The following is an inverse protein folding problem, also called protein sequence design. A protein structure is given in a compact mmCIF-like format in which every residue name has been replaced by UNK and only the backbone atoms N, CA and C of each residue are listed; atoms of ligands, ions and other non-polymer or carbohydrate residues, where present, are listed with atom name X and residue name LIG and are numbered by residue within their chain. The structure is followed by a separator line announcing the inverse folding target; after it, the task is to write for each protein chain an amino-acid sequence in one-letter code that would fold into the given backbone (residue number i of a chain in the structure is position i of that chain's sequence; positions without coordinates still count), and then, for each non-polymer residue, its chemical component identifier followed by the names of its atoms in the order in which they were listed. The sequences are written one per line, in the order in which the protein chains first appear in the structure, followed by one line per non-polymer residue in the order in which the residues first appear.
data_IF_559192586663
#
_entry.id   IF_559192586663
#
_cell.length_a   1.000
_cell.length_b   1.000
_cell.length_c   1.000
_cell.angle_alpha   90.00
_cell.angle_beta   90.00
_cell.angle_gamma   90.00
#
_symmetry.space_group_name_H-M   'P 1'
#
loop_
_entity.id
_entity.type
_entity.pdbx_description
1 polymer ?
#
# COMPACT_ATOMS: atom_id res chain seq x y z
N UNK A 1 0.83 -8.18 -24.32
CA UNK A 1 0.85 -6.99 -23.13
C UNK A 1 1.44 -7.43 -22.04
N UNK A 2 2.36 -6.49 -21.23
CA UNK A 2 2.31 -6.54 -19.70
C UNK A 2 2.06 -5.29 -19.07
N UNK A 3 1.54 -5.34 -18.04
CA UNK A 3 1.29 -4.12 -17.31
C UNK A 3 0.87 -3.17 -17.98
N UNK A 4 0.26 -3.18 -19.09
CA UNK A 4 -0.56 -1.87 -20.30
C UNK A 4 -1.76 -1.95 -21.11
N UNK A 5 -2.41 -0.97 -21.20
CA UNK A 5 -3.85 -1.39 -21.62
C UNK A 5 -3.65 -0.81 -23.83
N UNK A 6 -4.44 -1.46 -24.20
CA UNK A 6 -4.71 -1.13 -25.41
C UNK A 6 -5.83 -1.24 -25.72
N UNK A 7 -6.23 -0.44 -26.96
CA UNK A 7 -7.61 -0.04 -27.94
C UNK A 7 -7.26 -1.17 -28.61
N UNK A 8 -8.44 -1.68 -28.65
CA UNK A 8 -8.32 -3.29 -29.33
C UNK A 8 -9.26 -2.66 -30.67
N UNK A 9 -10.32 -1.81 -30.60
CA UNK A 9 -11.31 -1.47 -31.53
C UNK A 9 -11.71 0.18 -31.24
N UNK A 10 -11.97 0.67 -32.45
CA UNK A 10 -13.00 2.14 -31.47
C UNK A 10 -13.95 1.56 -30.59
N UNK A 11 -13.53 2.05 -28.93
CA UNK A 11 -14.72 1.86 -27.96
C UNK A 11 -14.28 0.55 -27.44
N UNK A 12 -13.26 0.08 -27.64
CA UNK A 12 -12.92 -1.08 -26.97
C UNK A 12 -11.45 -1.19 -26.11
N UNK A 13 -11.00 -0.86 -25.27
CA UNK A 13 -10.17 -1.31 -24.33
C UNK A 13 -9.80 -2.58 -23.29
N UNK A 14 -9.02 -2.92 -24.04
CA UNK A 14 -8.74 -4.35 -22.96
C UNK A 14 -6.85 -4.11 -21.85
N UNK A 15 -6.73 -4.77 -20.70
CA UNK A 15 -5.48 -4.33 -20.25
C UNK A 15 -5.24 -5.59 -19.81
N UNK A 16 -3.91 -5.92 -19.68
CA UNK A 16 -3.46 -7.29 -19.06
C UNK A 16 -2.23 -6.56 -18.20
N UNK A 17 -2.05 -7.66 -16.93
CA UNK A 17 -0.87 -7.17 -15.83
C UNK A 17 -0.67 -8.91 -15.32
N UNK A 18 0.54 -8.82 -14.75
CA UNK A 18 0.93 -10.16 -14.06
C UNK A 18 1.17 -9.96 -12.91
N UNK A 19 0.44 -9.32 -11.55
CA UNK A 19 0.15 -9.47 -10.54
C UNK A 19 -1.75 -9.82 -9.96
N UNK A 20 -1.47 -10.41 -8.86
CA UNK A 20 -2.85 -10.44 -8.36
C UNK A 20 -3.61 -9.04 -8.07
N UNK A 21 -5.11 -8.81 -8.63
CA UNK A 21 -5.45 -8.01 -7.86
C UNK A 21 -5.50 -6.58 -9.14
N UNK A 22 -4.57 -6.72 -9.90
CA UNK A 22 -4.08 -5.94 -10.67
C UNK A 22 -5.61 -4.97 -11.68
N UNK A 23 -6.16 -5.77 -12.01
CA UNK A 23 -7.51 -5.79 -12.39
C UNK A 23 -8.73 -5.48 -11.85
N UNK A 24 -9.03 -4.41 -11.69
CA UNK A 24 -10.58 -4.16 -10.59
C UNK A 24 -11.25 -3.54 -11.44
N UNK A 25 -13.03 -3.28 -11.15
CA UNK A 25 -13.69 -1.78 -11.68
C UNK A 25 -12.78 -1.10 -11.61
N UNK A 26 -12.38 -0.37 -10.43
CA UNK A 26 -11.27 0.78 -9.96
C UNK A 26 -9.67 0.60 -10.39
N UNK A 27 -9.30 0.07 -11.06
CA UNK A 27 -7.95 -0.04 -10.87
C UNK A 27 -7.32 -1.39 -12.11
N UNK A 28 -6.88 -0.36 -12.64
CA UNK A 28 -6.15 -1.13 -14.23
C UNK A 28 -4.22 -0.34 -14.73
N UNK A 29 -3.72 -1.01 -15.55
CA UNK A 29 -2.44 -0.57 -15.93
C UNK A 29 -2.57 0.57 -16.18
N UNK A 30 -3.44 1.41 -16.64
CA UNK A 30 -3.95 3.30 -17.06
C UNK A 30 -4.29 3.76 -16.12
N UNK A 31 -4.91 3.00 -14.58
CA UNK A 31 -5.32 3.55 -13.22
C UNK A 31 -4.55 2.96 -12.41
N UNK A 32 -3.36 3.12 -12.17
CA UNK A 32 -2.83 2.35 -10.97
C UNK A 32 -3.41 3.14 -9.77
N UNK A 33 -3.89 2.06 -8.74
CA UNK A 33 -3.29 2.09 -7.37
C UNK A 33 -2.02 2.19 -6.72
N UNK A 34 -1.62 3.59 -6.03
CA UNK A 34 -0.10 3.87 -5.34
C UNK A 34 -1.20 3.82 -3.86
N UNK A 35 -0.17 2.77 -2.97
CA UNK A 35 -0.15 3.39 -1.60
C UNK A 35 0.89 3.46 -0.46
N UNK A 36 0.76 3.78 0.73
CA UNK A 36 2.24 4.05 1.20
C UNK A 36 2.06 2.69 1.50
N UNK A 37 3.76 2.65 1.96
CA UNK A 37 4.12 1.55 2.53
C UNK A 37 5.51 2.11 3.95
N UNK A 38 5.02 1.36 4.91
CA UNK A 38 5.86 2.08 5.78
C UNK A 38 5.98 1.78 7.21
N UNK A 39 6.40 2.57 8.21
CA UNK A 39 6.31 2.17 9.73
C UNK A 39 6.11 4.02 10.20
N UNK A 40 5.24 3.72 11.55
CA UNK A 40 4.93 4.84 12.17
C UNK A 40 4.89 4.82 13.81
N UNK A 41 5.69 5.22 14.20
CA UNK A 41 6.05 4.73 15.60
C UNK A 41 6.32 6.21 16.20
N UNK A 42 5.12 7.03 17.02
CA UNK A 42 4.83 7.82 17.31
C UNK A 42 6.03 8.35 18.46
N UNK A 43 6.45 7.50 19.59
CA UNK A 43 6.99 7.51 20.86
C UNK A 43 8.82 7.74 20.17
N UNK A 44 8.95 6.52 19.60
CA UNK A 44 9.56 6.45 18.93
C UNK A 44 10.34 7.71 17.87
N UNK A 45 9.62 8.58 17.33
CA UNK A 45 10.10 9.35 16.06
C UNK A 45 10.24 8.57 15.12
N UNK A 46 9.79 8.00 15.11
CA UNK A 46 9.87 7.00 13.67
C UNK A 46 8.47 7.06 12.91
N UNK A 47 8.82 8.05 11.61
CA UNK A 47 8.24 7.73 10.48
C UNK A 47 8.82 7.65 9.01
N UNK A 48 8.74 6.85 8.94
CA UNK A 48 9.78 6.46 7.75
C UNK A 48 8.70 5.62 6.42
N UNK A 49 8.90 5.33 5.61
CA UNK A 49 8.27 4.57 3.88
C UNK A 49 8.29 5.72 2.81
N UNK A 50 7.36 5.34 1.86
CA UNK A 50 6.74 5.48 0.31
C UNK A 50 5.73 5.03 0.14
N UNK A 51 5.19 6.15 -1.08
CA UNK A 51 4.49 5.14 -1.79
C UNK A 51 5.03 4.49 -2.69
N UNK A 52 4.07 3.15 -3.20
CA UNK A 52 4.79 2.32 -3.81
C UNK A 52 3.46 2.18 -5.03
N UNK A 53 3.68 1.36 -6.52
CA UNK A 53 2.58 0.83 -7.22
C UNK A 53 1.60 -0.23 -6.15
N UNK A 54 0.47 -0.79 -6.12
CA UNK A 54 0.18 -1.83 -5.79
C UNK A 54 -0.71 -2.27 -6.26
N UNK A 55 -1.12 -3.98 -6.85
CA UNK A 55 -1.80 -4.23 -7.34
C UNK A 55 -2.82 -5.33 -6.44
N UNK A 56 -2.58 -5.32 -5.12
CA UNK A 56 -3.77 -5.37 -4.17
C UNK A 56 -4.62 -4.09 -3.37
N UNK A 57 -4.70 -4.02 -2.47
CA UNK A 57 -5.18 -3.00 -1.76
C UNK A 57 -4.06 -2.00 -0.75
N UNK A 58 -4.34 -0.77 -0.25
CA UNK A 58 -3.69 -0.05 0.53
C UNK A 58 -4.11 -0.83 2.05
N UNK A 59 -3.29 -1.33 2.97
CA UNK A 59 -3.41 -1.41 4.04
C UNK A 59 -3.07 -0.78 5.48
N UNK A 60 -3.51 -0.76 6.47
CA UNK A 60 -2.58 -0.62 7.68
C UNK A 60 -2.75 -1.18 8.58
N UNK A 61 -2.14 -1.25 9.74
CA UNK A 61 -1.93 -2.47 11.09
C UNK A 61 -1.23 -1.78 11.98
N UNK A 62 -2.40 -1.59 13.30
CA UNK A 62 -1.82 -0.81 13.94
C UNK A 62 -1.55 -1.55 15.90
N UNK A 63 -0.98 -1.59 16.60
CA UNK A 63 -0.86 -2.30 17.62
C UNK A 63 -0.04 -1.87 18.62
N UNK A 64 -0.39 -1.80 19.88
CA UNK A 64 0.86 -1.72 20.94
C UNK A 64 1.48 -2.52 20.74
N UNK A 65 3.02 -1.50 20.54
CA UNK A 65 4.54 -1.88 21.24
C UNK A 65 5.08 -1.60 22.54
N UNK A 66 5.27 -2.12 23.54
CA UNK A 66 6.15 -0.95 24.59
C UNK A 66 5.08 -0.06 24.90
N UNK A 67 3.82 0.64 25.08
CA UNK A 67 3.19 1.51 24.75
C UNK A 67 2.88 2.22 23.68
N UNK A 68 4.04 2.43 22.48
CA UNK A 68 3.56 2.87 21.15
C UNK A 68 2.58 2.64 20.74
N UNK A 69 1.96 3.04 20.06
CA UNK A 69 0.57 2.52 19.04
C UNK A 69 1.34 2.83 17.69
N UNK A 70 2.12 2.04 17.18
CA UNK A 70 2.91 1.66 15.84
C UNK A 70 2.13 0.77 14.78
N UNK A 71 1.52 1.76 13.86
CA UNK A 71 1.30 1.27 12.59
C UNK A 71 2.25 1.25 11.80
N UNK A 72 2.14 -0.08 11.00
CA UNK A 72 2.99 -0.10 9.36
C UNK A 72 1.63 -0.07 8.54
N UNK A 73 2.64 0.16 7.09
CA UNK A 73 1.36 0.58 6.23
C UNK A 73 2.11 -0.34 5.29
N UNK A 74 1.19 -0.59 4.55
CA UNK A 74 1.48 -2.19 3.31
C UNK A 74 0.90 -1.81 2.32
N UNK A 75 1.17 -2.55 0.98
CA UNK A 75 0.20 -2.72 0.01
C UNK A 75 0.17 -4.56 -0.02
N UNK A 76 -1.03 -5.34 0.41
CA UNK A 76 -1.47 -6.72 0.67
C UNK A 76 -2.63 -7.09 -0.73
N UNK A 77 -2.20 -8.44 -0.60
CA UNK A 77 -3.35 -8.58 -1.81
C UNK A 77 -4.54 -8.95 -1.08
N UNK A 78 -5.53 -9.03 -1.70
CA UNK A 78 -6.75 -8.55 -1.97
C UNK A 78 -7.87 -9.79 -0.64
N UNK A 79 -7.32 -10.92 -1.01
CA UNK A 79 -7.41 -12.08 -0.14
C UNK A 79 -6.99 -12.25 0.98
N UNK A 80 -6.28 -11.19 1.11
CA UNK A 80 -5.65 -10.93 3.06
C UNK A 80 -7.24 -10.03 3.53
N UNK A 81 -7.42 -8.88 2.90
CA UNK A 81 -8.72 -7.87 3.34
C UNK A 81 -9.74 -8.73 3.44
N UNK A 82 -10.02 -9.78 2.47
CA UNK A 82 -11.31 -10.34 2.45
C UNK A 82 -11.13 -11.80 3.61
N UNK A 83 -10.12 -12.01 3.96
CA UNK A 83 -10.07 -13.20 5.18
C UNK A 83 -10.02 -12.51 6.57
N UNK A 84 -10.03 -11.14 6.58
CA UNK A 84 -9.54 -10.29 7.77
C UNK A 84 -11.36 -9.52 7.83
N UNK A 85 -12.25 -9.51 6.92
CA UNK A 85 -13.61 -9.08 6.54
C UNK A 85 -12.83 -7.63 6.52
N UNK A 86 -12.00 -6.98 6.06
CA UNK A 86 -11.77 -5.53 6.05
C UNK A 86 -12.07 -4.91 4.67
N UNK A 87 -12.75 -5.31 3.54
CA UNK A 87 -12.18 -4.51 2.23
C UNK A 87 -13.33 -3.79 2.59
N UNK A 88 -12.14 -2.29 1.95
CA UNK A 88 -12.22 -0.88 2.06
C UNK A 88 -13.43 -0.55 3.71
N UNK A 89 -12.59 -1.67 4.33
CA UNK A 89 -13.24 -0.81 6.10
C UNK A 89 -11.76 -1.69 7.02
N UNK A 90 -12.58 -1.51 8.36
CA UNK A 90 -11.05 -2.22 9.46
C UNK A 90 -11.89 -2.92 9.93
N UNK A 91 -11.45 -3.57 10.43
CA UNK A 91 -11.39 -5.31 11.26
C UNK A 91 -10.10 -5.12 12.15
N UNK A 92 -10.62 -5.87 13.40
CA UNK A 92 -9.54 -6.30 14.23
C UNK A 92 -9.08 -7.53 14.50
N UNK A 93 -7.88 -7.79 14.49
CA UNK A 93 -7.51 -9.32 14.10
C UNK A 93 -7.99 -10.64 15.08
N UNK A 94 -8.35 -11.72 14.31
CA UNK A 94 -8.93 -12.69 15.48
C UNK A 94 -7.73 -13.02 16.19
N UNK A 95 -8.55 -13.29 16.98
CA UNK A 95 -7.17 -13.61 18.24
C UNK A 95 -6.62 -12.64 19.11
N UNK A 96 -6.85 -11.43 18.95
CA UNK A 96 -6.13 -10.14 19.10
C UNK A 96 -7.33 -8.76 19.21
N UNK A 97 -8.13 -8.01 19.96
CA UNK A 97 -8.81 -7.19 19.97
C UNK A 97 -8.00 -6.14 19.81
N UNK A 98 -6.66 -5.81 20.59
CA UNK A 98 -6.21 -4.66 20.36
C UNK A 98 -5.43 -4.12 18.98
N UNK A 99 -5.60 -5.09 18.33
CA UNK A 99 -4.94 -4.84 16.75
C UNK A 99 -5.75 -4.82 15.75
N UNK A 100 -5.58 -3.30 15.02
CA UNK A 100 -6.99 -3.40 13.89
C UNK A 100 -6.07 -2.97 12.59
N UNK A 101 -6.72 -4.04 11.57
CA UNK A 101 -6.16 -3.91 10.01
C UNK A 101 -6.99 -3.02 9.69
N UNK A 102 -6.90 -2.34 8.86
CA UNK A 102 -7.86 -1.80 7.67
C UNK A 102 -6.89 -1.80 6.17
N UNK A 103 -8.52 -1.94 5.09
CA UNK A 103 -7.99 -2.16 4.04
C UNK A 103 -8.27 -0.95 3.35
N UNK A 104 -8.16 -0.60 1.94
CA UNK A 104 -8.98 0.28 1.40
C UNK A 104 -8.23 0.35 -0.05
N UNK A 105 -8.78 0.67 -1.58
CA UNK A 105 -8.65 0.70 -2.65
C UNK A 105 -9.66 1.78 -3.81
N UNK A 106 -10.29 2.32 -2.97
CA UNK A 106 -11.08 4.06 -3.30
C UNK A 106 -10.40 4.87 -3.64
N UNK A 107 -8.48 5.01 -3.53
CA UNK A 107 -8.20 6.07 -3.90
C UNK A 107 -6.21 5.94 -4.02
N UNK A 108 -5.41 6.79 -4.18
CA UNK A 108 -4.36 6.70 -4.02
C UNK A 108 -4.08 7.15 -2.54
N UNK A 109 -2.90 6.24 -2.00
CA UNK A 109 -2.94 6.55 -0.56
C UNK A 109 -3.89 6.64 -0.06
N UNK A 110 -4.90 5.81 0.26
CA UNK A 110 -6.14 6.07 0.90
C UNK A 110 -6.00 5.32 2.16
N UNK A 111 -4.73 4.77 2.13
CA UNK A 111 -4.83 3.89 3.57
C UNK A 111 -3.94 5.14 4.69
N UNK A 112 -3.81 6.41 4.07
CA UNK A 112 -2.84 7.58 4.96
C UNK A 112 -4.04 8.18 5.50
N UNK A 113 -5.20 8.40 5.10
CA UNK A 113 -6.07 9.19 5.10
C UNK A 113 -6.57 9.36 6.74
N UNK A 114 -6.75 8.48 7.88
CA UNK A 114 -6.18 8.64 9.56
C UNK A 114 -5.06 8.99 10.08
N UNK A 115 -4.28 9.62 9.16
CA UNK A 115 -2.77 9.93 10.01
C UNK A 115 -2.14 11.06 9.21
N UNK A 116 -2.55 12.13 9.60
CA UNK A 116 -2.30 13.48 9.03
C UNK A 116 -0.62 13.75 8.97
N UNK A 117 0.00 13.36 10.10
CA UNK A 117 1.14 13.17 9.67
C UNK A 117 2.24 12.28 8.53
N UNK A 118 1.57 11.29 8.43
CA UNK A 118 1.84 10.31 7.12
C UNK A 118 1.70 11.17 5.74
N UNK A 119 0.29 12.25 5.66
CA UNK A 119 -0.34 12.86 5.03
C UNK A 119 0.69 13.89 4.45
N UNK A 120 1.00 14.80 5.15
CA UNK A 120 1.83 15.78 5.46
C UNK A 120 3.43 15.20 4.75
N UNK A 121 3.80 14.38 5.48
CA UNK A 121 5.17 14.04 4.54
C UNK A 121 4.97 14.00 3.07
N UNK A 122 4.42 12.84 2.61
CA UNK A 122 3.70 12.69 1.14
C UNK A 122 3.34 13.48 0.66
N UNK A 123 3.15 14.59 1.08
CA UNK A 123 2.66 15.90 0.10
C UNK A 123 3.83 17.05 0.21
N UNK A 124 4.59 16.92 1.53
CA UNK A 124 5.62 17.72 1.08
C UNK A 124 7.09 17.24 0.44
N UNK A 125 7.28 15.67 0.23
CA UNK A 125 7.94 15.37 -0.76
C UNK A 125 7.58 15.43 -2.04
N UNK A 126 5.89 15.80 -2.01
CA UNK A 126 5.66 15.32 -3.60
C UNK A 126 5.78 17.33 -3.68
N UNK A 127 5.95 17.93 -2.91
CA UNK A 127 6.03 19.51 -3.27
C UNK A 127 7.42 20.23 -3.33
N UNK A 128 8.27 19.44 -2.74
CA UNK A 128 9.76 19.12 -2.97
C UNK A 128 10.13 18.75 -4.20
N UNK A 129 9.64 17.70 -4.94
CA UNK A 129 9.88 16.86 -5.82
C UNK A 129 9.40 17.84 -7.32
N UNK A 130 8.23 18.83 -7.51
CA UNK A 130 7.66 19.39 -7.80
C UNK A 130 8.70 20.88 -8.05
N UNK A 131 9.33 21.33 -6.96
CA UNK A 131 10.30 22.41 -7.00
C UNK A 131 11.43 22.11 -7.66
N UNK A 132 11.83 20.84 -8.10
CA UNK A 132 13.20 20.21 -8.09
C UNK A 132 13.59 20.08 -10.02
N UNK A 133 13.20 20.79 -10.06
CA UNK A 133 14.43 20.98 -11.38
C UNK A 133 15.51 21.55 -11.79
N UNK A 134 16.10 22.29 -10.45
CA UNK A 134 17.63 22.17 -10.44
C UNK A 134 18.08 21.39 -9.35
N UNK A 135 18.84 21.00 -9.84
CA UNK A 135 20.17 19.61 -9.43
C UNK A 135 20.28 19.87 -7.57
N UNK A 136 19.27 19.70 -6.62
CA UNK A 136 19.79 19.10 -5.25
C UNK A 136 19.48 17.72 -5.10
N UNK A 137 20.39 17.17 -5.13
CA UNK A 137 20.38 15.80 -4.01
C UNK A 137 20.04 15.13 -2.78
N UNK A 138 18.43 15.17 -2.82
CA UNK A 138 17.96 14.82 -1.88
C UNK A 138 17.95 13.12 -2.28
N UNK A 139 18.17 12.17 -1.78
CA UNK A 139 18.38 11.10 -1.84
C UNK A 139 16.70 10.30 -1.85
N UNK A 140 15.86 10.61 -2.10
CA UNK A 140 14.27 10.41 -2.07
C UNK A 140 14.12 9.06 -2.88
N UNK A 141 13.74 7.64 -2.40
CA UNK A 141 13.48 6.70 -3.13
C UNK A 141 12.65 7.45 -4.55
N UNK A 142 12.89 7.26 -5.62
CA UNK A 142 11.97 7.49 -6.76
C UNK A 142 10.94 6.50 -6.74
N UNK A 143 9.73 6.58 -7.17
CA UNK A 143 8.85 5.39 -6.55
C UNK A 143 9.95 4.26 -7.94
N UNK A 144 9.96 2.74 -7.27
CA UNK A 144 10.59 2.31 -7.94
C UNK A 144 9.74 1.79 -9.01
N UNK A 145 10.13 1.29 -10.54
CA UNK A 145 9.76 1.26 -11.51
C UNK A 145 8.85 -0.21 -11.41
N UNK A 146 7.66 0.02 -12.14
CA UNK A 146 7.15 -1.05 -12.02
C UNK A 146 7.83 -2.47 -12.11
N UNK A 147 8.20 -3.00 -11.04
CA UNK A 147 8.85 -4.00 -11.20
C UNK A 147 8.60 -5.31 -12.31
N UNK A 148 9.40 -5.36 -13.37
CA UNK A 148 9.10 -6.61 -14.37
C UNK A 148 9.04 -7.74 -13.75
N UNK A 149 9.39 -8.13 -13.07
CA UNK A 149 9.29 -9.02 -11.57
C UNK A 149 8.70 -9.20 -10.75
N UNK A 150 7.82 -9.81 -9.67
CA UNK A 150 7.64 -9.36 -8.58
C UNK A 150 8.65 -9.66 -7.59
N UNK A 151 9.17 -8.19 -6.66
CA UNK A 151 9.75 -8.36 -5.84
C UNK A 151 8.33 -9.22 -4.80
N UNK A 152 8.86 -10.50 -4.53
CA UNK A 152 8.06 -10.90 -3.68
C UNK A 152 8.08 -10.75 -2.26
N UNK A 153 8.26 -9.85 -1.28
CA UNK A 153 8.44 -9.07 -0.26
C UNK A 153 7.18 -9.95 0.41
N UNK A 154 7.40 -11.36 1.13
CA UNK A 154 6.07 -11.99 1.96
C UNK A 154 6.03 -11.01 2.71
N UNK A 155 4.50 -10.79 3.20
CA UNK A 155 4.42 -9.66 4.38
C UNK A 155 3.24 -10.37 4.81
N UNK A 156 3.54 -11.22 5.92
CA UNK A 156 2.50 -12.31 6.56
C UNK A 156 1.91 -11.81 7.91
N UNK A 157 0.94 -11.42 8.52
CA UNK A 157 0.65 -11.80 9.75
C UNK A 157 0.60 -12.65 10.67
N UNK A 158 1.39 -12.69 11.86
CA UNK A 158 1.73 -13.87 12.87
C UNK A 158 0.86 -13.32 13.71
N UNK A 159 0.46 -14.49 14.28
CA UNK A 159 -0.42 -14.64 15.81
C UNK A 159 0.08 -15.60 16.94
N UNK A 160 0.79 -15.62 17.89
CA UNK A 160 1.90 -16.21 18.13
C UNK A 160 2.66 -17.61 17.85
N UNK A 161 3.51 -17.02 16.71
CA UNK A 161 4.20 -17.56 16.19
C UNK A 161 3.81 -18.53 14.56
N UNK A 162 2.34 -18.35 14.56
CA UNK A 162 1.59 -19.01 13.47
C UNK A 162 1.09 -17.77 12.56
N UNK A 163 1.06 -18.23 11.45
CA UNK A 163 0.76 -17.21 10.42
C UNK A 163 -0.62 -17.91 9.45
N UNK A 164 -1.08 -16.30 9.91
CA UNK A 164 -2.38 -16.21 9.58
C UNK A 164 -3.35 -16.16 8.00
N UNK A 165 -1.84 -15.46 7.43
CA UNK A 165 -1.82 -15.47 5.80
C UNK A 165 -1.08 -16.54 5.34
N UNK A 166 -1.27 -17.35 4.09
CA UNK A 166 -0.41 -17.94 3.75
C UNK A 166 0.18 -17.59 2.79
N UNK A 167 1.51 -18.06 2.22
CA UNK A 167 2.60 -16.85 1.52
C UNK A 167 1.98 -17.31 -0.21
N UNK A 168 1.84 -16.42 -0.72
CA UNK A 168 1.06 -16.71 -2.17
C UNK A 168 2.49 -17.05 -3.11
#
# INVERSE_FOLDING_TARGET
MRNNCATVEPGLSGCCCNEDGCLSPKKSPANPLTCFVGLRAPRANVLVGAEVYCGGMCSTLNAMVNGDNVTTFQCVPTSVCKALAADNGCSTLRGDREVTGCCCDTSNACNTIGYPDVRKLIQTLKYVMQESKDHFQVVVPTLPPRPEFPISCWTGIYVNGKALSKPG
#
